data_IF_022328265366
#
_entry.id   IF_022328265366
#
_cell.length_a   1.000
_cell.length_b   1.000
_cell.length_c   1.000
_cell.angle_alpha   90.00
_cell.angle_beta   90.00
_cell.angle_gamma   90.00
#
_symmetry.space_group_name_H-M   'P 1'
#
loop_
_entity.id
_entity.type
_entity.pdbx_description
1 polymer ?
#
# COMPACT_ATOMS: atom_id res chain seq x y z
N UNK A 1 -4.92 -4.10 -10.11
CA UNK A 1 -3.86 -4.01 -8.61
C UNK A 1 -4.82 -4.35 -7.96
N UNK A 2 -4.49 -5.49 -6.92
CA UNK A 2 -4.91 -6.22 -5.75
C UNK A 2 -4.67 -5.20 -4.38
N UNK A 3 -6.32 -4.79 -4.22
CA UNK A 3 -6.45 -4.23 -2.70
C UNK A 3 -5.43 -4.88 -1.73
N UNK A 4 -4.92 -4.29 -0.82
CA UNK A 4 -4.16 -5.28 0.62
C UNK A 4 -2.78 -5.69 -0.13
N UNK A 5 -2.80 -5.53 -0.97
CA UNK A 5 -0.79 -6.09 -1.85
C UNK A 5 0.08 -5.31 -0.26
N UNK A 6 1.14 -5.83 -0.24
CA UNK A 6 2.10 -4.51 0.33
C UNK A 6 2.48 -4.35 -1.16
N UNK A 7 3.30 -2.58 -0.61
CA UNK A 7 4.21 -2.11 -1.66
C UNK A 7 5.82 -1.92 -0.36
N UNK A 8 6.89 -2.94 -1.37
CA UNK A 8 8.07 -2.99 -1.09
C UNK A 8 8.90 -2.13 -1.62
N UNK A 9 9.88 -1.62 -0.27
CA UNK A 9 10.94 -0.87 -1.02
C UNK A 9 12.17 -1.28 -0.45
N UNK A 10 13.39 -0.94 -1.18
CA UNK A 10 14.02 -2.14 -1.18
C UNK A 10 15.03 -0.73 -0.13
N UNK A 11 16.04 -1.03 0.83
CA UNK A 11 17.13 -0.04 1.67
C UNK A 11 18.08 -0.89 2.02
N UNK A 12 18.77 -0.67 1.02
CA UNK A 12 20.32 -1.58 1.04
C UNK A 12 19.95 -3.02 0.37
N UNK A 13 20.31 -3.94 0.91
CA UNK A 13 20.51 -5.35 0.84
C UNK A 13 18.85 -6.11 1.37
N UNK A 14 17.50 -5.09 2.25
CA UNK A 14 16.48 -5.61 2.59
C UNK A 14 15.53 -5.26 1.89
N UNK A 15 14.39 -5.80 1.76
CA UNK A 15 12.86 -5.17 1.69
C UNK A 15 12.02 -5.11 2.60
N UNK A 16 11.72 -3.70 2.92
CA UNK A 16 10.52 -3.28 4.12
C UNK A 16 9.46 -2.62 3.88
N UNK A 17 8.75 -3.32 3.92
CA UNK A 17 7.20 -2.92 3.96
C UNK A 17 7.01 -1.36 4.44
N UNK A 18 6.60 -0.55 3.32
CA UNK A 18 6.31 0.73 2.99
C UNK A 18 5.21 1.37 3.28
N UNK A 19 4.17 0.23 2.41
CA UNK A 19 2.51 0.57 2.36
C UNK A 19 2.16 -0.59 2.09
N UNK A 20 0.43 -0.33 1.97
CA UNK A 20 -0.62 -1.15 1.77
C UNK A 20 -1.28 -0.64 0.52
N UNK A 21 -1.64 -1.38 -0.39
CA UNK A 21 -2.62 -0.91 -1.66
C UNK A 21 -3.67 -0.68 -1.27
N UNK A 22 -4.39 0.66 -1.41
CA UNK A 22 -5.74 0.90 -1.14
C UNK A 22 -6.83 1.47 -2.50
N UNK A 23 -5.31 1.20 -3.54
CA UNK A 23 -6.58 1.77 -4.65
C UNK A 23 -5.55 2.63 -6.05
N UNK A 24 -6.08 3.18 -7.10
CA UNK A 24 -5.27 4.22 -7.99
C UNK A 24 -6.25 5.36 -8.19
N UNK A 25 -5.29 6.60 -7.99
CA UNK A 25 -5.57 7.65 -8.71
C UNK A 25 -6.64 7.67 -10.35
N UNK A 26 -7.89 7.76 -10.60
CA UNK A 26 -8.94 7.48 -11.00
C UNK A 26 -8.91 8.64 -12.16
N UNK A 27 -7.94 8.90 -13.31
CA UNK A 27 -8.72 9.70 -14.21
C UNK A 27 -10.23 9.58 -15.05
N UNK A 28 -10.05 10.54 -16.23
CA UNK A 28 -11.65 10.06 -16.95
C UNK A 28 -11.45 9.02 -17.38
N UNK A 29 -10.27 8.27 -17.66
CA UNK A 29 -10.83 6.86 -18.31
C UNK A 29 -10.69 5.81 -17.43
N UNK A 30 -10.39 5.96 -16.06
CA UNK A 30 -10.09 4.86 -15.19
C UNK A 30 -11.66 3.81 -14.98
N UNK A 31 -11.02 2.58 -15.47
CA UNK A 31 -12.09 1.45 -15.05
C UNK A 31 -11.38 0.63 -14.13
N UNK A 32 -12.38 -0.17 -13.61
CA UNK A 32 -11.17 -1.58 -12.95
C UNK A 32 -10.48 -2.61 -14.26
N UNK A 33 -11.04 -2.26 -15.22
CA UNK A 33 -10.40 -3.34 -16.27
C UNK A 33 -9.08 -2.82 -17.01
N UNK A 34 -8.64 -0.96 -16.67
CA UNK A 34 -7.69 -0.23 -17.15
C UNK A 34 -6.49 -0.15 -16.13
N UNK A 35 -7.28 -0.85 -14.44
CA UNK A 35 -6.29 -0.69 -13.36
C UNK A 35 -5.48 -1.26 -13.41
N UNK A 36 -3.78 -0.71 -13.10
CA UNK A 36 -2.48 -0.98 -13.58
C UNK A 36 -1.99 -0.38 -14.60
N UNK A 37 -2.03 0.08 -15.51
CA UNK A 37 -2.03 0.47 -16.97
C UNK A 37 -0.92 1.20 -16.85
N UNK A 38 0.22 1.70 -17.71
CA UNK A 38 1.01 2.11 -17.90
C UNK A 38 0.52 3.57 -17.87
N UNK A 39 1.21 4.04 -17.11
CA UNK A 39 0.55 5.62 -16.93
C UNK A 39 -0.22 5.82 -15.31
N UNK A 40 -0.98 4.72 -14.84
CA UNK A 40 -1.08 4.95 -13.66
C UNK A 40 -0.64 5.26 -12.66
N UNK A 41 -0.87 5.85 -11.10
CA UNK A 41 -0.41 6.16 -9.97
C UNK A 41 -1.32 5.10 -8.88
N UNK A 42 -0.59 4.20 -9.00
CA UNK A 42 -1.08 3.32 -7.65
C UNK A 42 -1.01 4.02 -6.22
N UNK A 43 -2.47 3.80 -5.31
CA UNK A 43 -2.20 4.91 -4.24
C UNK A 43 -1.94 3.84 -3.25
N UNK A 44 -0.76 3.94 -1.76
CA UNK A 44 -0.54 3.13 -1.01
C UNK A 44 -1.16 3.85 0.51
N UNK A 45 -1.72 3.23 1.52
CA UNK A 45 -1.79 3.63 2.93
C UNK A 45 -0.21 3.27 2.98
N UNK A 46 0.37 4.39 4.00
CA UNK A 46 1.99 4.27 4.48
C UNK A 46 2.10 3.73 5.57
N UNK A 47 2.68 2.49 5.71
CA UNK A 47 2.79 1.61 7.19
C UNK A 47 3.28 2.77 8.60
N UNK A 48 4.46 3.46 7.69
CA UNK A 48 4.69 4.40 8.97
C UNK A 48 3.99 5.45 10.07
N UNK A 49 3.14 5.53 9.09
CA UNK A 49 2.21 6.21 9.96
C UNK A 49 1.18 5.74 10.75
N UNK A 50 1.43 4.38 10.72
CA UNK A 50 0.32 3.78 11.70
C UNK A 50 0.98 2.31 12.75
N UNK A 51 2.27 2.34 12.32
CA UNK A 51 3.04 1.58 13.65
C UNK A 51 2.76 1.78 14.61
N UNK A 52 2.20 2.79 15.51
CA UNK A 52 1.99 2.64 16.95
C UNK A 52 0.81 2.00 16.84
N UNK A 53 -0.32 2.26 15.99
CA UNK A 53 -1.40 1.50 16.36
C UNK A 53 -1.43 -0.04 15.95
N UNK A 54 -0.78 -0.19 15.14
CA UNK A 54 -0.33 -1.67 14.84
C UNK A 54 -0.06 -2.44 16.28
N UNK A 55 1.47 -2.19 16.63
CA UNK A 55 1.90 -2.40 17.73
C UNK A 55 0.75 -1.80 19.15
N UNK A 56 -0.14 -1.25 19.37
CA UNK A 56 -1.60 -1.26 20.29
C UNK A 56 -2.30 -2.35 20.17
N UNK A 57 -2.69 -3.00 18.81
CA UNK A 57 -3.63 -3.64 18.98
C UNK A 57 -3.27 -5.03 18.96
N UNK A 58 -1.45 -5.40 18.06
CA UNK A 58 -1.13 -6.43 18.46
C UNK A 58 -0.76 -7.01 20.07
N UNK A 59 0.15 -5.89 20.51
CA UNK A 59 0.22 -5.69 21.93
C UNK A 59 -0.89 -5.83 23.22
N UNK A 60 -2.49 -5.55 22.67
CA UNK A 60 -3.39 -5.16 23.17
C UNK A 60 -3.71 -7.08 23.96
N UNK A 61 -3.22 -8.07 22.81
CA UNK A 61 -3.95 -9.48 22.71
C UNK A 61 -2.70 -10.44 23.71
N UNK A 62 -2.65 -9.39 25.08
CA UNK A 62 -2.08 -10.34 26.18
C UNK A 62 -2.75 -10.56 27.44
#
# INVERSE_FOLDING_TARGET
MTGGGPALISVGNEFRLAGVAIGELGGESFSEETQGEYGSVAVYERISAHVDWIESVIGSES
#
